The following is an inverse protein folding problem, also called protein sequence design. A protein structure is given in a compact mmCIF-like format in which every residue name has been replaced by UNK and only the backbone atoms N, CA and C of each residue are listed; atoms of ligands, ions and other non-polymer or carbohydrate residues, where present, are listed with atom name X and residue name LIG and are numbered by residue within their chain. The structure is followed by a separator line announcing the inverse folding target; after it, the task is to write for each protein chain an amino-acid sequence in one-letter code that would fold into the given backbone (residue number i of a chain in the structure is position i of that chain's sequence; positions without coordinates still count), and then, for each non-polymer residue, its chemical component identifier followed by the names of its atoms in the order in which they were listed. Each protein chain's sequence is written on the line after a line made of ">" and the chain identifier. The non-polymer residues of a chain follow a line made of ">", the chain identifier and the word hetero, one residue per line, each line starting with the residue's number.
data_IF_094024558456
#
_entry.id   IF_094024558456
#
_cell.length_a   1.000
_cell.length_b   1.000
_cell.length_c   1.000
_cell.angle_alpha   90.00
_cell.angle_beta   90.00
_cell.angle_gamma   90.00
#
_symmetry.space_group_name_H-M   'P 1'
#
loop_
_entity.id
_entity.type
_entity.pdbx_description
1 polymer ?
#
# COMPACT_ATOMS: atom_id res chain seq x y z
N UNK A 1 -9.07 -20.82 14.45
CA UNK A 1 -8.89 -20.20 15.74
C UNK A 1 -7.45 -18.60 15.19
N UNK A 2 -7.85 -17.59 15.72
CA UNK A 2 -7.59 -16.16 15.01
C UNK A 2 -6.42 -16.18 16.56
N UNK A 3 -5.55 -16.51 16.78
CA UNK A 3 -4.64 -16.56 18.13
C UNK A 3 -5.41 -16.41 19.13
N UNK A 4 -4.29 -17.07 20.10
CA UNK A 4 -4.78 -16.26 21.68
C UNK A 4 -4.32 -14.76 21.93
N UNK A 5 -4.71 -14.05 23.10
CA UNK A 5 -4.29 -12.92 23.41
C UNK A 5 -2.50 -12.88 23.01
N UNK A 6 -1.66 -13.73 23.42
CA UNK A 6 -0.33 -14.20 23.43
C UNK A 6 0.41 -14.20 21.85
N UNK A 7 -0.93 -14.18 20.70
CA UNK A 7 -0.20 -14.67 19.58
C UNK A 7 -0.78 -13.65 18.76
N UNK A 8 -1.02 -12.27 19.23
CA UNK A 8 -1.60 -11.47 18.33
C UNK A 8 -1.07 -11.23 17.23
N UNK A 9 -0.98 -11.85 16.28
CA UNK A 9 -0.57 -11.80 14.93
C UNK A 9 -1.31 -10.67 14.22
N UNK A 10 -0.07 -10.22 13.01
CA UNK A 10 -0.73 -9.22 12.06
C UNK A 10 -2.12 -8.99 11.77
N UNK A 11 -2.48 -9.70 11.57
CA UNK A 11 -4.23 -10.13 10.71
C UNK A 11 -5.29 -9.63 12.04
N UNK A 12 -4.58 -9.60 13.02
CA UNK A 12 -5.68 -8.44 14.42
C UNK A 12 -5.23 -7.52 14.44
N UNK A 13 -4.39 -6.77 13.90
CA UNK A 13 -3.65 -5.28 13.97
C UNK A 13 -4.22 -4.98 12.56
N UNK A 14 -3.79 -5.41 11.41
CA UNK A 14 -3.92 -5.17 10.22
C UNK A 14 -5.37 -5.19 9.68
N UNK A 15 -6.10 -5.84 9.64
CA UNK A 15 -7.30 -6.29 9.52
C UNK A 15 -8.47 -5.39 9.67
N UNK A 16 -8.52 -4.64 10.74
CA UNK A 16 -9.46 -3.23 11.18
C UNK A 16 -8.86 -2.47 10.24
N UNK A 17 -7.70 -1.99 9.94
CA UNK A 17 -7.49 -0.32 9.83
C UNK A 17 -8.10 -0.05 8.75
N UNK A 18 -8.96 -0.35 7.63
CA UNK A 18 -9.67 0.41 6.90
C UNK A 18 -10.61 0.59 7.16
N UNK A 19 -11.53 -0.24 8.22
CA UNK A 19 -12.76 -0.11 8.72
C UNK A 19 -12.58 1.21 9.70
N UNK A 20 -11.71 1.06 10.19
CA UNK A 20 -11.29 2.05 11.10
C UNK A 20 -11.79 3.77 10.88
N UNK A 21 -11.07 3.34 9.58
CA UNK A 21 -10.89 4.83 8.39
C UNK A 21 -12.22 5.20 8.13
N UNK A 22 -13.08 4.22 7.98
CA UNK A 22 -14.44 4.13 6.97
C UNK A 22 -15.15 5.04 8.85
N UNK A 23 -14.92 4.69 9.37
CA UNK A 23 -15.17 4.96 10.78
C UNK A 23 -15.17 6.51 11.24
N UNK A 24 -13.76 6.67 10.80
CA UNK A 24 -13.32 8.21 10.90
C UNK A 24 -14.21 9.01 10.08
N UNK A 25 -14.64 8.80 8.81
CA UNK A 25 -14.83 9.62 7.29
C UNK A 25 -16.18 9.87 8.00
N UNK A 26 -16.75 9.11 8.57
CA UNK A 26 -18.24 8.81 8.84
C UNK A 26 -18.75 9.53 10.38
N UNK A 27 -18.04 9.64 11.74
CA UNK A 27 -17.80 10.21 13.11
C UNK A 27 -17.36 10.99 12.51
N UNK A 28 -15.95 11.54 12.30
CA UNK A 28 -14.82 12.39 12.34
C UNK A 28 -14.31 12.78 14.14
N UNK A 29 -14.28 11.63 14.71
CA UNK A 29 -13.54 10.95 16.16
C UNK A 29 -12.35 10.33 15.40
N UNK A 30 -11.41 11.59 15.86
CA UNK A 30 -9.87 11.33 15.55
C UNK A 30 -9.33 9.59 16.40
N UNK A 31 -10.31 8.93 17.07
CA UNK A 31 -9.62 8.08 17.92
C UNK A 31 -10.06 6.62 16.93
N UNK A 32 -10.56 6.93 16.10
CA UNK A 32 -10.56 5.86 14.86
C UNK A 32 -9.76 5.60 13.98
N UNK A 33 -9.13 7.35 13.15
CA UNK A 33 -7.80 6.98 12.38
C UNK A 33 -6.56 6.86 13.48
N UNK A 34 -6.53 7.31 14.65
CA UNK A 34 -5.33 6.80 15.35
C UNK A 34 -4.86 5.45 15.72
N UNK A 35 -6.31 4.55 15.84
CA UNK A 35 -6.43 3.42 15.70
C UNK A 35 -6.01 2.20 14.31
N UNK A 36 -6.31 3.16 13.29
CA UNK A 36 -5.73 2.57 12.54
C UNK A 36 -4.31 3.15 11.72
N UNK A 37 -3.69 3.98 11.83
CA UNK A 37 -2.77 4.13 11.66
C UNK A 37 -1.66 3.02 12.60
N UNK A 38 -2.01 3.51 13.58
CA UNK A 38 -1.39 2.89 14.82
C UNK A 38 -1.08 1.02 14.52
N UNK A 39 -2.50 0.51 14.11
CA UNK A 39 -2.09 -0.81 13.98
C UNK A 39 -2.01 -1.26 12.06
N UNK A 40 -1.89 -0.36 11.33
CA UNK A 40 -1.02 -0.22 10.40
C UNK A 40 0.48 -0.39 10.82
N UNK A 41 1.12 0.57 11.16
CA UNK A 41 2.73 0.92 11.74
C UNK A 41 2.63 -0.65 12.91
N UNK A 42 1.81 -1.22 13.29
CA UNK A 42 2.14 -2.77 13.98
C UNK A 42 2.69 -3.96 12.91
N UNK A 43 2.17 -3.74 12.04
CA UNK A 43 2.66 -4.53 11.23
C UNK A 43 4.17 -4.82 10.68
N UNK A 44 4.71 -3.55 11.08
CA UNK A 44 6.55 -3.63 10.59
C UNK A 44 7.16 -4.60 11.98
N UNK A 45 6.36 -4.93 12.74
CA UNK A 45 7.17 -6.09 13.57
C UNK A 45 6.92 -7.41 13.63
N UNK A 46 5.85 -7.55 12.17
CA UNK A 46 5.76 -8.91 11.36
C UNK A 46 6.32 -9.33 10.55
N UNK A 47 7.42 -8.30 9.97
CA UNK A 47 7.81 -8.28 8.50
C UNK A 47 9.39 -8.85 8.98
N UNK A 48 9.40 -10.17 8.30
CA UNK A 48 11.27 -10.66 8.03
C UNK A 48 11.71 -9.91 7.39
N UNK A 49 13.23 -8.97 7.77
CA UNK A 49 13.68 -7.91 6.99
C UNK A 49 14.77 -8.41 6.31
N UNK A 50 15.01 -9.64 6.24
CA UNK A 50 15.85 -10.02 5.10
C UNK A 50 14.49 -10.82 3.83
N UNK A 51 13.22 -10.98 4.16
CA UNK A 51 12.58 -11.24 3.10
C UNK A 51 11.97 -10.51 2.38
N UNK A 52 11.16 -9.83 3.35
CA UNK A 52 10.60 -8.60 3.13
C UNK A 52 9.06 -9.41 3.60
N UNK A 53 9.08 -10.28 4.01
CA UNK A 53 7.75 -10.93 3.93
C UNK A 53 6.93 -11.17 5.13
N UNK A 54 5.42 -10.73 5.11
CA UNK A 54 4.83 -10.61 6.48
C UNK A 54 4.57 -11.70 6.81
N UNK A 55 4.76 -12.18 8.52
CA UNK A 55 4.10 -13.32 8.84
C UNK A 55 2.57 -13.53 9.45
N UNK A 56 1.48 -14.24 9.10
CA UNK A 56 0.62 -14.08 9.48
C UNK A 56 -0.07 -14.35 10.61
N UNK A 57 0.39 -15.34 11.80
CA UNK A 57 0.20 -15.77 12.74
C UNK A 57 1.01 -15.28 13.97
N UNK A 58 2.44 -15.54 13.66
CA UNK A 58 3.64 -15.44 14.53
C UNK A 58 4.63 -14.33 14.37
N UNK A 59 5.17 -13.54 15.25
CA UNK A 59 6.20 -12.32 15.04
C UNK A 59 7.42 -13.33 14.29
N UNK A 60 8.09 -12.06 13.46
CA UNK A 60 9.24 -12.50 12.97
C UNK A 60 10.09 -13.27 13.97
N UNK A 61 10.42 -13.12 14.94
CA UNK A 61 11.42 -13.62 15.82
C UNK A 61 11.19 -15.03 16.16
N UNK A 62 9.46 -15.50 16.55
CA UNK A 62 9.75 -16.75 16.70
C UNK A 62 9.32 -17.97 15.58
N UNK A 63 8.78 -17.56 14.31
CA UNK A 63 8.38 -18.65 13.23
C UNK A 63 9.02 -17.44 11.86
N UNK A 64 8.90 -16.12 11.66
CA UNK A 64 9.47 -15.22 10.89
C UNK A 64 8.11 -15.24 9.58
N UNK A 65 8.32 -14.77 8.83
CA UNK A 65 7.52 -14.44 7.60
C UNK A 65 8.32 -16.18 6.73
N UNK A 66 9.48 -16.74 6.98
CA UNK A 66 9.97 -17.64 6.20
C UNK A 66 9.13 -18.68 6.06
N UNK A 67 8.65 -19.04 7.40
CA UNK A 67 7.86 -20.69 7.35
C UNK A 67 6.65 -21.22 6.93
N UNK A 68 6.12 -19.46 6.73
CA UNK A 68 4.63 -19.28 6.25
C UNK A 68 4.15 -18.44 5.61
N UNK A 69 5.07 -18.52 4.19
CA UNK A 69 5.11 -17.59 2.75
C UNK A 69 3.63 -17.40 2.69
N UNK A 70 3.20 -18.63 2.03
CA UNK A 70 1.66 -18.49 1.56
C UNK A 70 0.96 -17.87 2.57
N UNK A 71 1.20 -18.00 3.73
CA UNK A 71 0.18 -16.73 3.89
C UNK A 71 -0.08 -15.56 4.32
N UNK A 72 0.99 -15.10 3.53
CA UNK A 72 1.74 -13.14 3.32
C UNK A 72 0.62 -13.34 2.39
N UNK A 73 0.08 -13.44 1.12
CA UNK A 73 -1.00 -12.89 0.56
C UNK A 73 -2.37 -12.00 1.14
N UNK A 74 -2.89 -12.60 2.65
CA UNK A 74 -3.57 -12.05 3.66
C UNK A 74 -3.02 -10.79 4.07
N UNK A 75 -1.73 -10.65 4.15
CA UNK A 75 -1.27 -9.23 4.71
C UNK A 75 -1.49 -8.48 4.12
N UNK A 76 -1.00 -8.83 2.63
CA UNK A 76 -0.71 -7.99 1.69
C UNK A 76 -2.26 -7.28 1.22
N UNK A 77 -3.03 -8.26 1.60
CA UNK A 77 -4.77 -7.85 1.26
C UNK A 77 -4.64 -6.85 2.27
N UNK A 78 -5.27 -6.82 3.06
CA UNK A 78 -5.48 -5.34 4.47
C UNK A 78 -4.29 -3.91 4.52
N UNK A 79 -3.34 -4.98 4.21
CA UNK A 79 -2.62 -3.39 3.98
C UNK A 79 -2.74 -2.79 3.10
N UNK A 80 -3.31 -3.33 1.81
CA UNK A 80 -3.41 -2.72 0.85
C UNK A 80 -4.77 -1.84 0.74
N UNK A 81 -5.89 -2.58 1.74
CA UNK A 81 -7.10 -1.81 1.31
C UNK A 81 -6.91 -0.56 2.43
N UNK A 82 -6.15 -0.93 3.72
CA UNK A 82 -5.33 0.07 4.47
C UNK A 82 -4.96 1.47 3.67
N UNK A 83 -4.09 1.11 2.75
CA UNK A 83 -3.28 2.45 2.18
C UNK A 83 -4.42 2.98 0.79
N UNK A 84 -4.79 1.89 0.49
CA UNK A 84 -6.41 2.52 -0.39
C UNK A 84 -7.47 3.63 0.18
N UNK A 85 -7.74 3.32 1.74
CA UNK A 85 -8.36 3.93 2.56
C UNK A 85 -7.61 5.25 2.88
N UNK A 86 -6.11 5.14 2.83
CA UNK A 86 -5.43 6.62 3.18
C UNK A 86 -5.27 7.23 2.70
N UNK A 87 -4.84 7.14 1.20
CA UNK A 87 -5.18 7.64 0.19
C UNK A 87 -6.64 8.46 -0.41
N UNK A 88 -7.73 7.77 -0.23
CA UNK A 88 -8.82 8.37 -0.68
C UNK A 88 -9.24 9.23 0.28
N UNK A 89 -8.96 9.05 1.92
CA UNK A 89 -9.00 9.98 2.41
C UNK A 89 -8.24 11.11 2.96
N UNK A 90 -6.42 11.42 2.49
CA UNK A 90 -5.83 12.25 2.47
C UNK A 90 -5.95 13.00 0.80
N UNK A 91 -6.41 12.64 0.16
CA UNK A 91 -6.57 13.36 -1.42
C UNK A 91 -8.39 13.63 -1.17
N UNK A 92 -9.03 13.59 -0.28
CA UNK A 92 -10.23 14.04 -0.47
C UNK A 92 -11.02 13.60 -1.87
N UNK A 93 -10.53 11.91 -2.06
CA UNK A 93 -11.60 11.53 -3.35
C UNK A 93 -10.38 11.38 -4.31
N UNK A 94 -9.59 12.33 -4.99
CA UNK A 94 -9.22 12.68 -5.87
C UNK A 94 -8.55 10.93 -5.63
N UNK A 95 -7.99 9.89 -5.41
CA UNK A 95 -7.44 8.56 -5.39
C UNK A 95 -8.81 8.14 -4.71
N UNK A 96 -9.54 7.06 -5.62
CA UNK A 96 -10.42 6.11 -5.19
C UNK A 96 -10.34 4.82 -5.91
N UNK A 97 -10.39 3.51 -5.43
CA UNK A 97 -10.23 2.44 -5.80
C UNK A 97 -11.81 1.98 -4.67
N UNK A 98 -12.54 0.52 -5.21
CA UNK A 98 -13.19 -0.18 -4.88
C UNK A 98 -12.25 -1.06 -3.68
N UNK A 99 -12.70 -0.91 -2.44
CA UNK A 99 -12.14 -1.62 -1.40
C UNK A 99 -12.78 -2.84 -0.90
N UNK A 100 -12.33 -3.54 -0.57
CA UNK A 100 -12.98 -4.68 0.21
C UNK A 100 -12.23 -6.08 0.30
N UNK A 101 -12.09 -6.87 0.94
CA UNK A 101 -11.41 -8.51 1.57
C UNK A 101 -11.44 -8.66 0.16
N UNK A 102 -11.55 -8.98 -0.83
CA UNK A 102 -11.41 -9.51 -2.20
C UNK A 102 -10.50 -8.32 -3.34
N UNK A 103 -10.38 -7.32 -2.73
CA UNK A 103 -8.91 -6.32 -3.77
C UNK A 103 -7.75 -7.06 -3.47
N UNK A 104 -7.35 -7.01 -2.55
CA UNK A 104 -6.14 -7.65 -2.92
C UNK A 104 -5.55 -8.80 -3.14
N UNK A 105 -6.55 -9.70 -3.46
CA UNK A 105 -6.33 -10.75 -4.33
C UNK A 105 -6.06 -10.60 -6.20
N UNK A 106 -6.47 -9.68 -6.32
CA UNK A 106 -5.91 -9.39 -8.00
C UNK A 106 -4.20 -9.13 -8.35
N UNK A 107 -3.62 -8.90 -6.98
CA UNK A 107 -2.42 -9.13 -7.30
C UNK A 107 -1.81 -10.54 -7.52
N UNK A 108 -2.54 -11.55 -6.93
CA UNK A 108 -2.37 -13.34 -7.20
C UNK A 108 -2.62 -13.50 -8.60
N UNK A 109 -3.78 -12.80 -8.88
CA UNK A 109 -4.19 -13.53 -10.16
C UNK A 109 -4.35 -13.13 -11.51
N UNK A 110 -3.84 -11.85 -11.29
CA UNK A 110 -3.87 -10.70 -12.76
C UNK A 110 -5.11 -10.37 -13.11
N UNK A 111 -5.95 -10.07 -12.03
CA UNK A 111 -7.42 -10.13 -12.54
C UNK A 111 -7.32 -8.48 -12.53
N UNK A 112 -7.04 -7.53 -13.45
CA UNK A 112 -7.01 -6.16 -13.73
C UNK A 112 -8.74 -5.92 -12.95
N UNK A 113 -9.44 -6.48 -13.29
CA UNK A 113 -10.98 -5.85 -13.53
C UNK A 113 -11.26 -5.76 -11.87
N UNK A 114 -10.96 -6.13 -10.68
CA UNK A 114 -11.36 -6.01 -9.64
C UNK A 114 -10.35 -4.77 -9.01
N UNK A 115 -9.33 -4.24 -9.83
CA UNK A 115 -8.99 -2.88 -9.54
C UNK A 115 -8.69 -1.42 -10.11
N UNK A 116 -10.02 -1.68 -10.43
CA UNK A 116 -10.25 -0.37 -11.52
C UNK A 116 -10.96 0.55 -10.43
N UNK A 117 -10.00 2.07 -10.76
CA UNK A 117 -10.37 3.24 -9.96
C UNK A 117 -10.05 4.52 -10.97
N UNK A 118 -9.63 5.34 -9.57
CA UNK A 118 -10.06 6.77 -10.26
C UNK A 118 -8.71 7.52 -9.25
N UNK A 119 -7.56 7.78 -10.56
CA UNK A 119 -6.62 8.67 -10.03
C UNK A 119 -6.96 10.11 -10.32
N UNK A 120 -6.86 10.93 -10.12
CA UNK A 120 -7.01 12.35 -10.28
C UNK A 120 -7.39 12.51 -11.29
N UNK A 121 -8.85 11.85 -11.34
CA UNK A 121 -10.10 12.05 -12.26
C UNK A 121 -9.73 11.60 -13.69
N UNK A 122 -8.72 10.20 -13.48
CA UNK A 122 -8.36 9.73 -14.67
C UNK A 122 -9.34 7.90 -14.58
N UNK A 123 -9.45 7.08 -15.35
CA UNK A 123 -9.65 5.87 -15.06
C UNK A 123 -8.60 5.17 -14.74
N UNK A 124 -7.76 4.47 -14.07
CA UNK A 124 -6.95 3.46 -13.12
C UNK A 124 -7.35 2.58 -13.31
N UNK A 125 -6.09 1.39 -13.25
CA UNK A 125 -6.08 -0.04 -12.93
C UNK A 125 -4.79 -0.35 -11.58
N UNK A 126 -4.89 -0.74 -10.66
CA UNK A 126 -3.60 -0.88 -9.60
C UNK A 126 -3.37 -2.17 -10.36
N UNK A 127 -1.40 -1.69 -10.21
CA UNK A 127 -0.32 -2.51 -10.63
C UNK A 127 0.09 -2.91 -9.13
N UNK A 128 0.40 -4.22 -9.07
CA UNK A 128 0.92 -4.62 -8.30
C UNK A 128 2.18 -5.56 -8.57
N UNK A 129 2.83 -4.75 -8.58
CA UNK A 129 4.17 -5.19 -9.24
C UNK A 129 5.47 -5.03 -7.99
N UNK A 130 5.91 -5.55 -7.25
CA UNK A 130 7.13 -5.63 -6.32
C UNK A 130 8.00 -4.50 -7.11
N UNK A 131 8.66 -5.12 -8.03
CA UNK A 131 9.41 -4.47 -8.47
C UNK A 131 9.67 -3.30 -9.47
N UNK A 132 8.56 -2.88 -9.34
CA UNK A 132 8.25 -1.59 -10.78
C UNK A 132 8.80 0.13 -9.62
N UNK A 133 8.78 -0.24 -8.40
CA UNK A 133 8.79 1.42 -8.18
C UNK A 133 9.87 1.09 -6.61
N UNK A 134 10.78 1.73 -6.41
CA UNK A 134 11.53 1.48 -4.96
C UNK A 134 11.15 2.51 -4.67
N UNK A 135 11.56 3.15 -3.17
CA UNK A 135 11.90 4.45 -2.52
C UNK A 135 12.53 4.46 -1.56
N UNK A 136 13.91 5.01 -1.04
CA UNK A 136 14.88 4.90 0.21
C UNK A 136 14.43 5.58 1.59
N UNK A 137 12.69 5.71 1.61
CA UNK A 137 12.42 5.74 3.15
C UNK A 137 11.59 4.96 3.16
N UNK A 138 11.82 3.97 4.63
CA UNK A 138 10.76 2.74 4.41
C UNK A 138 9.51 3.41 5.39
N UNK A 139 9.45 4.85 5.50
CA UNK A 139 8.03 5.61 6.08
C UNK A 139 7.63 5.78 5.06
N UNK A 140 7.18 5.47 3.97
CA UNK A 140 6.78 6.05 2.44
C UNK A 140 6.23 5.11 2.26
N UNK A 141 5.25 4.82 2.29
CA UNK A 141 4.02 3.91 1.50
C UNK A 141 3.71 3.96 -0.16
N UNK A 142 3.98 3.24 -1.08
CA UNK A 142 3.54 3.58 -2.33
C UNK A 142 2.04 3.26 -3.00
N UNK A 143 1.26 3.60 -3.86
CA UNK A 143 0.29 2.77 -4.67
C UNK A 143 0.55 2.78 -5.92
N UNK A 144 0.80 2.48 -6.99
CA UNK A 144 0.84 2.28 -8.65
C UNK A 144 -0.18 2.03 -9.02
N UNK A 145 -0.56 2.84 -9.88
CA UNK A 145 -1.74 2.26 -11.23
C UNK A 145 -1.35 3.05 -12.45
N UNK A 146 -2.45 2.53 -13.65
CA UNK A 146 -2.05 2.79 -15.02
C UNK A 146 -3.43 3.10 -15.78
N UNK A 147 -3.40 4.36 -16.27
CA UNK A 147 -4.32 4.96 -16.95
C UNK A 147 -5.62 3.71 -17.52
N UNK A 148 -6.54 3.49 -17.83
CA UNK A 148 -7.13 2.73 -18.69
C UNK A 148 -6.55 2.88 -20.04
N UNK A 149 -6.15 3.23 -20.40
CA UNK A 149 -5.33 3.85 -22.30
C UNK A 149 -4.26 3.46 -22.33
N UNK A 150 -3.47 3.11 -21.31
CA UNK A 150 -1.92 3.00 -20.97
C UNK A 150 -1.14 3.70 -21.28
N UNK A 151 -1.46 5.38 -21.08
CA UNK A 151 -0.86 6.12 -21.77
C UNK A 151 0.35 6.92 -20.20
N UNK A 152 -0.12 6.48 -18.72
CA UNK A 152 0.39 7.05 -17.41
C UNK A 152 0.57 5.92 -16.66
N UNK A 153 1.47 5.91 -16.11
CA UNK A 153 2.01 5.49 -14.89
C UNK A 153 1.65 6.40 -13.62
N UNK A 154 0.66 5.99 -12.74
CA UNK A 154 0.64 7.19 -10.97
C UNK A 154 1.35 6.08 -10.46
N UNK A 155 2.21 7.43 -9.91
CA UNK A 155 3.05 6.50 -8.48
C UNK A 155 2.11 7.39 -7.55
N UNK A 156 1.59 6.76 -6.31
CA UNK A 156 0.82 7.94 -5.25
C UNK A 156 2.11 7.21 -4.09
N UNK A 157 2.32 8.18 -3.45
CA UNK A 157 3.54 8.34 -2.02
C UNK A 157 2.67 8.40 -1.02
N UNK A 158 2.86 7.96 0.35
CA UNK A 158 2.10 8.23 1.36
C UNK A 158 2.86 8.32 2.27
N UNK A 159 3.30 9.42 2.67
CA UNK A 159 4.01 9.57 3.83
C UNK A 159 3.08 9.42 5.87
N UNK A 160 3.69 8.27 6.06
CA UNK A 160 3.16 8.33 7.59
C UNK A 160 3.59 8.58 8.62
N UNK A 161 4.39 9.57 8.90
CA UNK A 161 5.40 10.06 9.53
C UNK A 161 4.79 11.62 10.01
N UNK A 162 4.76 11.97 10.91
CA UNK A 162 4.64 13.21 11.49
C UNK A 162 5.16 14.52 11.08
N UNK A 163 6.26 14.54 10.00
CA UNK A 163 7.31 14.87 9.71
C UNK A 163 7.12 14.92 8.54
N UNK A 164 7.74 16.32 7.60
CA UNK A 164 8.80 16.77 6.45
C UNK A 164 9.44 14.98 5.90
N UNK A 165 9.09 14.78 4.68
CA UNK A 165 10.23 13.69 4.27
C UNK A 165 10.58 14.43 3.14
N UNK A 166 11.84 14.10 2.87
CA UNK A 166 12.27 13.94 1.52
C UNK A 166 12.89 12.41 1.02
N UNK A 167 12.76 12.07 -0.11
CA UNK A 167 13.10 11.09 -0.38
C UNK A 167 13.28 10.83 -2.34
N UNK A 168 14.29 9.87 -2.49
CA UNK A 168 14.51 9.40 -3.93
C UNK A 168 13.57 8.00 -3.77
N UNK A 169 12.90 8.51 -5.20
CA UNK A 169 11.97 7.34 -5.77
C UNK A 169 12.77 6.78 -7.28
N UNK A 170 12.58 5.45 -6.88
CA UNK A 170 12.89 5.20 -8.74
C UNK A 170 11.98 4.23 -9.46
N UNK A 171 11.22 4.41 -10.76
CA UNK A 171 10.60 3.77 -11.37
C UNK A 171 11.44 2.92 -12.22
N UNK A 172 11.70 1.69 -12.55
CA UNK A 172 12.16 0.79 -13.32
C UNK A 172 11.60 0.07 -14.63
N UNK A 173 12.04 0.48 -15.90
CA UNK A 173 11.66 0.68 -16.78
C UNK A 173 11.24 -0.80 -17.32
N UNK A 174 12.15 -1.61 -16.97
CA UNK A 174 12.57 -3.42 -17.65
C UNK A 174 11.20 -3.78 -16.62
N UNK A 175 10.46 -3.49 -16.14
CA UNK A 175 9.37 -3.68 -15.13
C UNK A 175 8.39 -3.04 -16.14
N UNK A 176 7.97 -2.20 -16.75
CA UNK A 176 7.01 -1.70 -17.58
C UNK A 176 6.70 -2.66 -19.11
N UNK A 177 5.76 -3.38 -18.89
CA UNK A 177 5.48 -4.22 -20.32
C UNK A 177 5.41 -3.23 -21.66
N UNK A 178 6.48 -2.48 -21.98
CA UNK A 178 6.68 -1.39 -23.18
C UNK A 178 7.50 -2.04 -23.85
N UNK A 179 8.03 -2.26 -25.07
CA UNK A 179 8.98 -2.51 -25.49
C UNK A 179 9.37 -1.72 -26.54
N UNK A 180 9.60 -0.70 -25.62
CA UNK A 180 10.44 0.85 -25.27
C UNK A 180 11.47 0.42 -24.50
N UNK A 181 13.05 0.85 -24.81
CA UNK A 181 14.20 1.44 -24.03
C UNK A 181 13.75 2.14 -23.35
N UNK A 182 13.06 2.59 -22.11
CA UNK A 182 13.23 3.63 -21.46
C UNK A 182 13.90 2.88 -20.41
N UNK A 183 14.96 4.58 -19.89
CA UNK A 183 15.50 5.02 -18.92
C UNK A 183 14.54 4.79 -17.72
N UNK A 184 15.51 4.24 -16.36
CA UNK A 184 14.70 4.24 -15.16
C UNK A 184 13.89 5.68 -14.74
N UNK A 185 13.03 5.75 -14.46
CA UNK A 185 12.77 7.38 -14.17
C UNK A 185 13.51 7.21 -12.59
N UNK A 186 13.96 8.27 -12.09
CA UNK A 186 14.31 9.09 -10.72
C UNK A 186 13.84 10.29 -10.67
N UNK A 187 13.25 10.56 -9.24
CA UNK A 187 12.82 11.30 -9.04
C UNK A 187 12.88 12.07 -7.58
N UNK A 188 13.71 12.80 -6.99
CA UNK A 188 13.62 13.40 -5.68
C UNK A 188 12.44 14.46 -5.62
N UNK A 189 11.48 13.65 -4.36
CA UNK A 189 10.21 14.08 -3.55
C UNK A 189 10.14 14.28 -2.68
N UNK A 190 9.41 15.38 -2.27
CA UNK A 190 8.75 16.30 -1.12
C UNK A 190 7.66 15.99 -0.34
N UNK A 191 7.72 15.43 0.94
CA UNK A 191 6.19 14.66 1.32
C UNK A 191 5.89 15.97 2.40
N UNK A 192 5.01 16.20 2.85
CA UNK A 192 4.42 16.98 4.07
C UNK A 192 4.31 16.05 4.93
N UNK A 193 3.97 16.20 6.58
CA UNK A 193 3.63 15.21 7.87
C UNK A 193 2.66 14.46 6.80
N UNK A 194 2.02 13.46 7.15
CA UNK A 194 1.43 12.52 6.75
C UNK A 194 0.60 12.93 5.64
N UNK A 195 1.30 13.61 4.74
CA UNK A 195 0.62 14.15 3.02
C UNK A 195 1.15 12.93 2.05
N UNK A 196 0.43 13.57 0.88
CA UNK A 196 0.36 12.47 -0.16
C UNK A 196 0.77 12.99 -1.13
N UNK A 197 1.45 12.37 -2.43
CA UNK A 197 1.52 12.85 -3.61
C UNK A 197 1.17 12.13 -4.90
N UNK A 198 0.98 12.52 -6.06
CA UNK A 198 0.72 11.72 -7.50
C UNK A 198 1.57 12.31 -8.14
N UNK A 199 2.43 10.91 -8.67
CA UNK A 199 3.27 11.26 -9.58
C UNK A 199 3.05 10.88 -10.67
N UNK A 200 3.17 11.43 -12.13
CA UNK A 200 2.67 11.22 -13.38
C UNK A 200 4.16 10.90 -14.23
N UNK A 201 3.75 9.87 -15.00
CA UNK A 201 4.98 9.17 -15.82
C UNK A 201 4.42 8.63 -16.64
N UNK A 202 4.65 9.53 -17.75
CA UNK A 202 3.98 8.86 -19.13
C UNK A 202 4.81 7.96 -19.90
N UNK A 203 3.95 6.95 -20.65
CA UNK A 203 4.33 5.66 -20.40
C UNK A 203 4.59 5.85 -22.00
#
# INVERSE_FOLDING_TARGET
>A
SMGSAVNAGPILLTSHCAFFLKLYSLTKDEIFRDMARLGALGRDAFVNEETGVASYYWNRFDHGAGLFPHHAWWQIGWIYDYLLAEAELRSNGKISFPRGFMTPKVGTHRTAGFASGIVDGKKASLILRKDLVSVDNPNVDYITAESEDGSVLFVVLLNNQAKENNLNMIVRSSQLASDKEMKDYTKQVKLNAFGYKIIKIKL
#
